data_IF_344449712168
#
_entry.id   IF_344449712168
#
_cell.length_a   1.000
_cell.length_b   1.000
_cell.length_c   1.000
_cell.angle_alpha   90.00
_cell.angle_beta   90.00
_cell.angle_gamma   90.00
#
_symmetry.space_group_name_H-M   'P 1'
#
loop_
_entity.id
_entity.type
_entity.pdbx_description
1 polymer ?
#
# COMPACT_ATOMS: atom_id res chain seq x y z
N UNK A 1 -24.79 16.18 -22.25
CA UNK A 1 -24.85 17.60 -22.45
C UNK A 1 -26.39 17.55 -21.81
N UNK A 2 -26.61 18.60 -20.69
CA UNK A 2 -28.13 18.67 -20.21
C UNK A 2 -28.41 20.01 -20.94
N UNK A 3 -29.98 20.04 -21.64
CA UNK A 3 -30.61 21.15 -22.01
C UNK A 3 -31.43 21.45 -21.11
N UNK A 4 -31.33 22.83 -20.78
CA UNK A 4 -32.01 23.60 -19.60
C UNK A 4 -33.14 24.38 -20.76
N UNK A 5 -34.54 24.84 -19.91
CA UNK A 5 -35.56 25.83 -20.87
C UNK A 5 -35.93 26.79 -19.49
N UNK A 6 -35.31 28.14 -20.22
CA UNK A 6 -36.42 28.88 -19.28
C UNK A 6 -36.95 30.36 -20.21
N UNK A 7 -38.68 30.13 -19.38
CA UNK A 7 -39.70 31.03 -20.18
C UNK A 7 -40.12 32.02 -19.18
N UNK A 8 -40.17 33.34 -19.72
CA UNK A 8 -40.69 33.98 -19.20
C UNK A 8 -42.66 34.37 -18.82
N UNK A 9 -43.43 34.89 -18.00
CA UNK A 9 -44.34 35.37 -18.51
C UNK A 9 -44.52 36.79 -17.72
N UNK A 10 -45.77 37.43 -18.99
CA UNK A 10 -45.88 39.23 -18.68
C UNK A 10 -47.40 38.78 -18.33
N UNK A 11 -48.04 39.20 -17.16
CA UNK A 11 -48.87 39.55 -16.52
C UNK A 11 -49.65 40.90 -16.67
N UNK A 12 -50.85 41.13 -17.51
CA UNK A 12 -50.67 42.68 -17.39
C UNK A 12 -52.79 42.65 -17.70
N UNK A 13 -52.97 43.54 -16.36
CA UNK A 13 -54.81 43.12 -15.96
C UNK A 13 -55.04 41.58 -16.49
N UNK A 14 -55.96 41.36 -17.07
CA UNK A 14 -56.29 40.00 -17.33
C UNK A 14 -55.95 39.15 -18.48
N UNK A 15 -54.86 39.88 -18.56
CA UNK A 15 -54.31 39.24 -20.18
C UNK A 15 -52.80 38.31 -19.46
N UNK A 16 -52.75 37.65 -19.84
CA UNK A 16 -51.11 36.75 -19.82
C UNK A 16 -50.31 36.58 -20.88
N UNK A 17 -49.28 36.91 -21.66
CA UNK A 17 -48.35 37.02 -22.26
C UNK A 17 -46.39 36.08 -21.65
N UNK A 18 -46.94 35.35 -22.77
CA UNK A 18 -45.30 34.38 -22.61
C UNK A 18 -44.38 34.53 -23.35
N UNK A 19 -43.17 34.80 -22.83
CA UNK A 19 -42.06 34.94 -24.24
C UNK A 19 -41.66 33.70 -24.87
N UNK A 20 -40.78 33.97 -25.59
CA UNK A 20 -39.91 33.21 -26.35
C UNK A 20 -39.64 31.91 -25.48
N UNK A 21 -39.52 30.81 -25.18
CA UNK A 21 -38.19 29.63 -24.44
C UNK A 21 -37.42 30.28 -24.61
N UNK A 22 -36.26 30.65 -23.99
CA UNK A 22 -34.50 30.35 -23.85
C UNK A 22 -34.15 29.30 -23.89
N UNK A 23 -33.14 28.36 -24.23
CA UNK A 23 -32.94 27.32 -24.18
C UNK A 23 -31.12 27.52 -24.00
N UNK A 24 -30.98 27.10 -22.99
CA UNK A 24 -29.44 26.97 -22.54
C UNK A 24 -29.03 25.72 -22.61
N UNK A 25 -27.42 25.24 -22.74
CA UNK A 25 -27.05 23.98 -22.75
C UNK A 25 -26.19 23.93 -21.50
N UNK A 26 -25.86 22.90 -21.03
CA UNK A 26 -24.65 22.48 -19.83
C UNK A 26 -24.07 21.31 -20.46
N UNK A 27 -22.56 22.21 -20.97
CA UNK A 27 -21.48 21.19 -21.77
C UNK A 27 -20.71 20.43 -20.46
N UNK A 28 -20.99 19.18 -20.19
CA UNK A 28 -19.73 18.30 -19.27
C UNK A 28 -18.28 17.90 -20.24
N UNK A 29 -17.68 19.08 -20.26
CA UNK A 29 -16.84 18.91 -21.13
C UNK A 29 -15.14 18.64 -20.40
N UNK A 30 -15.16 18.33 -18.72
CA UNK A 30 -14.07 18.43 -18.05
C UNK A 30 -14.42 16.46 -17.60
N UNK A 31 -13.23 15.98 -17.15
CA UNK A 31 -13.15 14.48 -16.78
C UNK A 31 -12.07 14.61 -16.22
N UNK A 32 -11.61 14.07 -15.08
CA UNK A 32 -10.50 13.56 -14.14
C UNK A 32 -10.70 11.63 -14.05
N UNK A 33 -9.27 11.32 -14.15
CA UNK A 33 -9.21 9.94 -14.15
C UNK A 33 -8.43 9.95 -13.26
N UNK A 34 -8.23 8.95 -11.78
CA UNK A 34 -6.99 8.67 -11.11
C UNK A 34 -6.54 7.10 -11.11
N UNK A 35 -5.39 6.97 -11.47
CA UNK A 35 -4.99 5.45 -11.52
C UNK A 35 -3.67 5.16 -10.57
N UNK A 36 -3.76 4.04 -9.85
CA UNK A 36 -2.04 3.70 -9.61
C UNK A 36 -1.09 3.01 -10.48
N UNK A 37 0.45 2.78 -10.71
CA UNK A 37 0.93 2.35 -11.02
C UNK A 37 1.03 1.02 -10.63
N UNK A 38 1.06 0.57 -9.21
CA UNK A 38 0.90 -0.42 -8.64
C UNK A 38 -0.62 -0.86 -7.58
N UNK A 39 -1.42 -1.75 -8.00
CA UNK A 39 -2.68 -2.09 -7.39
C UNK A 39 -2.65 -2.56 -5.90
N UNK A 40 -1.42 -2.60 -5.48
CA UNK A 40 -1.31 -3.40 -4.36
C UNK A 40 0.01 -2.45 -3.59
N UNK A 41 0.03 -2.35 -2.22
CA UNK A 41 0.89 -2.01 -1.39
C UNK A 41 0.73 -3.45 -0.43
N UNK A 42 2.47 -2.99 0.84
CA UNK A 42 2.74 -3.00 1.63
C UNK A 42 2.82 -2.12 2.94
N UNK A 43 3.89 -2.90 4.28
CA UNK A 43 4.11 -1.84 4.66
C UNK A 43 5.15 -0.96 4.53
N UNK A 44 5.30 0.57 4.89
CA UNK A 44 6.15 1.66 4.08
C UNK A 44 6.70 1.33 2.50
N UNK A 45 5.88 0.87 1.70
CA UNK A 45 5.55 0.95 0.50
C UNK A 45 5.82 2.22 -0.08
N UNK A 46 6.18 2.82 -1.47
CA UNK A 46 5.63 3.89 -2.13
C UNK A 46 4.64 3.45 -2.98
N UNK A 47 4.00 4.23 -3.41
CA UNK A 47 3.10 4.19 -4.60
C UNK A 47 2.76 5.18 -5.38
N UNK A 48 3.15 5.05 -6.76
CA UNK A 48 2.75 6.20 -7.74
C UNK A 48 1.15 6.37 -8.05
N UNK A 49 0.57 8.03 -8.09
CA UNK A 49 -0.91 8.29 -8.43
C UNK A 49 -0.78 8.77 -10.04
N UNK A 50 -0.91 8.44 -11.26
CA UNK A 50 -1.55 9.49 -11.93
C UNK A 50 -3.06 10.69 -11.77
N UNK A 51 -3.06 11.17 -11.90
CA UNK A 51 -4.23 12.09 -12.18
C UNK A 51 -4.27 12.39 -13.22
N UNK A 52 -5.01 12.29 -14.63
CA UNK A 52 -5.35 12.75 -15.85
C UNK A 52 -6.49 13.58 -16.00
N UNK A 53 -6.73 14.96 -15.99
CA UNK A 53 -7.87 15.45 -16.46
C UNK A 53 -7.66 15.88 -17.87
N UNK A 54 -9.14 15.63 -18.74
CA UNK A 54 -9.33 16.02 -20.43
C UNK A 54 -10.04 16.68 -20.02
N UNK A 55 -10.11 17.61 -21.02
CA UNK A 55 -10.90 18.57 -22.04
C UNK A 55 -11.44 18.50 -23.11
N UNK A 56 -12.52 18.65 -23.45
CA UNK A 56 -13.35 18.04 -24.68
C UNK A 56 -13.81 19.67 -25.11
N UNK A 57 -13.65 20.36 -24.28
CA UNK A 57 -14.13 22.00 -24.99
C UNK A 57 -12.94 22.31 -25.50
N UNK A 58 -13.20 23.75 -26.28
CA UNK A 58 -12.79 24.11 -26.99
C UNK A 58 -12.01 25.48 -26.49
N UNK A 59 -12.83 25.71 -25.33
CA UNK A 59 -11.88 26.97 -24.16
C UNK A 59 -10.83 26.36 -23.19
N UNK A 60 -9.75 26.64 -22.29
CA UNK A 60 -8.91 25.81 -21.55
C UNK A 60 -9.46 26.74 -20.12
N UNK A 61 -9.51 25.78 -19.41
CA UNK A 61 -9.43 26.00 -17.67
C UNK A 61 -8.23 26.23 -17.25
N UNK A 62 -8.48 27.15 -16.50
CA UNK A 62 -6.85 27.50 -15.41
C UNK A 62 -7.65 28.19 -14.71
N UNK A 63 -6.48 27.82 -13.32
CA UNK A 63 -6.62 27.95 -11.42
C UNK A 63 -7.39 26.91 -10.94
N UNK A 64 -7.32 25.69 -12.28
CA UNK A 64 -7.90 24.06 -11.08
C UNK A 64 -6.90 24.12 -9.91
N UNK A 65 -7.79 23.46 -8.87
CA UNK A 65 -6.91 22.97 -8.17
C UNK A 65 -7.42 21.57 -7.92
N UNK A 66 -6.47 20.22 -7.68
CA UNK A 66 -6.45 19.09 -7.42
C UNK A 66 -6.08 18.66 -5.89
N UNK A 67 -7.33 18.62 -5.11
CA UNK A 67 -7.24 18.24 -3.95
C UNK A 67 -7.42 16.70 -3.82
N UNK A 68 -6.34 16.01 -3.05
CA UNK A 68 -6.38 14.19 -3.00
C UNK A 68 -6.65 14.34 -1.38
N UNK A 69 -7.42 13.18 -0.94
CA UNK A 69 -7.49 13.06 0.71
C UNK A 69 -6.21 11.89 0.93
N UNK A 70 -5.20 11.36 0.07
CA UNK A 70 -4.54 10.44 0.54
C UNK A 70 -4.95 9.19 1.09
N UNK A 71 -6.19 8.95 0.89
CA UNK A 71 -6.57 7.67 0.82
C UNK A 71 -7.54 7.60 2.68
N UNK A 72 -7.68 8.63 3.40
CA UNK A 72 -8.25 9.50 4.76
C UNK A 72 -9.44 8.33 4.63
N UNK A 73 -10.04 7.81 5.58
CA UNK A 73 -10.93 6.95 6.11
C UNK A 73 -11.43 7.23 7.47
N UNK A 74 -12.71 7.11 8.01
CA UNK A 74 -13.10 7.92 9.36
C UNK A 74 -12.64 6.75 10.18
N UNK A 75 -12.11 6.93 11.47
CA UNK A 75 -11.70 5.91 12.67
C UNK A 75 -12.39 7.23 14.21
N UNK A 76 -13.52 5.95 14.67
CA UNK A 76 -14.20 7.03 15.65
C UNK A 76 -14.92 8.19 15.65
N UNK A 77 -14.00 8.80 16.37
CA UNK A 77 -14.26 10.54 15.93
C UNK A 77 -13.26 10.92 15.40
N UNK A 78 -12.77 10.93 15.03
CA UNK A 78 -11.47 11.27 13.99
C UNK A 78 -11.18 10.54 12.22
N UNK A 79 -10.54 11.43 11.59
CA UNK A 79 -10.05 10.59 10.27
C UNK A 79 -8.47 10.63 10.99
N UNK A 80 -8.18 9.11 10.00
CA UNK A 80 -6.87 8.44 9.60
C UNK A 80 -6.32 8.98 8.40
N UNK A 81 -5.01 8.71 8.06
CA UNK A 81 -4.68 9.12 6.74
C UNK A 81 -3.60 8.15 6.15
N UNK A 82 -3.84 6.94 5.50
CA UNK A 82 -2.61 6.08 5.92
C UNK A 82 -1.54 6.34 4.38
N UNK A 83 -1.67 7.31 3.62
CA UNK A 83 -0.70 7.85 2.58
C UNK A 83 -0.07 8.81 3.17
N UNK A 84 1.42 9.10 2.65
CA UNK A 84 1.79 10.20 3.51
C UNK A 84 2.30 10.95 1.82
N UNK A 85 2.22 12.06 1.24
CA UNK A 85 2.86 12.67 0.17
C UNK A 85 4.57 12.50 0.06
N UNK A 86 4.94 11.98 -1.29
CA UNK A 86 6.61 12.27 -1.07
C UNK A 86 7.07 13.63 -1.67
N UNK A 87 7.36 14.59 -0.70
CA UNK A 87 7.51 16.06 -1.02
C UNK A 87 8.78 15.98 -2.10
N UNK A 88 8.42 16.51 -3.46
CA UNK A 88 8.65 16.63 -4.51
C UNK A 88 8.98 15.96 -5.44
N UNK A 89 7.69 15.21 -4.88
CA UNK A 89 7.72 14.01 -6.52
C UNK A 89 6.76 14.53 -7.53
N UNK A 90 5.98 15.42 -7.42
CA UNK A 90 4.84 16.27 -8.12
C UNK A 90 5.65 16.02 -9.77
N UNK A 91 4.74 15.83 -10.45
CA UNK A 91 5.61 16.26 -11.76
C UNK A 91 4.19 16.29 -12.52
N UNK A 92 4.31 17.39 -13.11
CA UNK A 92 2.93 18.17 -14.13
C UNK A 92 2.77 18.35 -15.59
N UNK A 93 2.23 18.05 -16.34
CA UNK A 93 2.25 17.90 -17.90
C UNK A 93 0.58 18.44 -18.29
N UNK A 94 1.07 19.34 -19.58
CA UNK A 94 0.03 19.95 -20.30
C UNK A 94 0.23 19.00 -21.91
N UNK A 95 -0.96 18.21 -22.21
CA UNK A 95 -0.39 17.82 -24.24
C UNK A 95 0.65 16.58 -23.59
N UNK A 96 1.18 16.06 -22.81
CA UNK A 96 2.18 15.42 -22.48
C UNK A 96 3.76 16.05 -22.42
N UNK A 97 3.88 17.46 -22.71
CA UNK A 97 4.71 18.34 -22.43
C UNK A 97 4.99 19.12 -20.69
N UNK A 98 6.12 18.14 -20.21
CA UNK A 98 6.59 18.66 -18.75
C UNK A 98 6.47 20.33 -18.25
N UNK A 99 5.87 20.82 -17.45
CA UNK A 99 5.30 22.25 -17.18
C UNK A 99 6.15 22.40 -15.60
N UNK A 100 6.51 23.61 -15.08
CA UNK A 100 7.20 23.91 -14.03
C UNK A 100 6.05 23.47 -12.70
N UNK A 101 6.42 22.80 -11.98
CA UNK A 101 6.40 22.40 -10.41
C UNK A 101 5.26 23.59 -10.31
N UNK A 102 3.33 22.91 -9.89
CA UNK A 102 2.65 23.67 -9.36
C UNK A 102 2.71 24.00 -7.66
N UNK A 103 2.14 24.62 -7.52
CA UNK A 103 2.18 24.95 -5.99
C UNK A 103 1.45 23.88 -5.21
N UNK A 104 2.02 23.17 -4.30
CA UNK A 104 2.00 22.02 -3.65
C UNK A 104 1.49 22.29 -2.05
N UNK A 105 0.68 22.29 -1.30
CA UNK A 105 0.13 21.86 -0.20
C UNK A 105 -0.06 20.79 0.41
N UNK A 106 0.52 20.00 1.71
CA UNK A 106 0.42 18.75 2.08
C UNK A 106 -0.14 18.85 4.28
N UNK A 107 -0.76 19.81 4.23
CA UNK A 107 -1.12 19.86 5.55
C UNK A 107 -2.64 19.67 5.47
N UNK A 108 -3.01 18.43 6.08
CA UNK A 108 -4.33 17.86 5.69
C UNK A 108 -4.64 16.98 4.47
N UNK A 109 -5.59 16.98 3.35
CA UNK A 109 -5.18 17.06 2.01
C UNK A 109 -3.90 17.58 0.97
N UNK A 110 -3.43 16.83 0.67
CA UNK A 110 -2.23 17.18 -0.90
C UNK A 110 -3.21 18.07 -1.67
N UNK A 111 -2.85 19.08 -1.49
CA UNK A 111 -3.52 20.22 -2.76
C UNK A 111 -2.89 21.06 -3.44
N UNK A 112 -3.27 20.84 -4.47
CA UNK A 112 -2.15 21.14 -5.77
C UNK A 112 -2.93 22.01 -6.96
N UNK A 113 -2.42 23.27 -6.39
CA UNK A 113 -3.23 24.32 -7.39
C UNK A 113 -2.47 25.21 -8.28
N UNK A 114 -3.06 26.09 -9.26
CA UNK A 114 -2.54 26.64 -10.27
C UNK A 114 -2.81 25.58 -11.73
N UNK A 115 -3.47 24.84 -11.93
CA UNK A 115 -3.46 23.54 -12.83
C UNK A 115 -4.20 24.54 -13.79
N UNK A 116 -3.69 24.28 -14.91
CA UNK A 116 -4.73 24.42 -16.35
C UNK A 116 -4.68 23.54 -17.36
N UNK A 117 -5.94 22.91 -17.99
CA UNK A 117 -6.19 21.76 -18.69
C UNK A 117 -6.46 22.54 -20.30
N UNK A 118 -5.82 22.15 -21.54
CA UNK A 118 -6.08 23.11 -22.27
C UNK A 118 -7.15 22.70 -23.30
N UNK A 119 -7.85 23.99 -24.26
CA UNK A 119 -8.72 23.76 -24.67
C UNK A 119 -8.08 22.26 -25.75
N UNK A 120 -9.52 21.29 -25.95
CA UNK A 120 -9.44 20.34 -27.09
C UNK A 120 -8.23 19.27 -26.51
N UNK A 121 -7.73 19.12 -24.95
CA UNK A 121 -6.14 18.52 -24.07
C UNK A 121 -6.26 17.92 -22.92
N UNK A 122 -5.44 17.90 -22.49
CA UNK A 122 -5.14 17.23 -21.15
C UNK A 122 -4.44 17.89 -20.17
N UNK A 123 -4.29 17.64 -18.90
CA UNK A 123 -3.28 17.38 -18.27
C UNK A 123 -3.32 16.89 -17.15
N UNK A 124 -1.97 15.76 -17.17
CA UNK A 124 -1.38 15.21 -16.24
C UNK A 124 -0.53 15.03 -15.23
N UNK A 125 -0.81 15.21 -13.71
CA UNK A 125 -0.22 14.39 -12.28
C UNK A 125 0.48 13.59 -12.09
N UNK A 126 1.62 13.33 -11.99
CA UNK A 126 2.36 12.36 -11.23
C UNK A 126 2.83 12.71 -9.67
N UNK A 127 2.55 11.71 -8.66
CA UNK A 127 3.26 11.93 -7.76
C UNK A 127 3.27 10.60 -6.92
N UNK A 128 4.47 10.40 -5.58
CA UNK A 128 4.02 9.87 -5.26
C UNK A 128 3.48 9.41 -3.45
N UNK A 129 3.05 8.23 -3.01
CA UNK A 129 2.99 8.82 -1.21
C UNK A 129 3.74 7.38 -0.91
N UNK A 130 3.56 7.06 0.28
CA UNK A 130 4.02 6.26 0.94
C UNK A 130 2.76 5.38 1.95
N UNK A 131 2.91 4.28 1.94
CA UNK A 131 2.19 3.80 3.30
C UNK A 131 2.63 4.29 4.83
N UNK A 132 2.03 4.51 5.60
CA UNK A 132 2.51 4.35 6.82
C UNK A 132 1.54 4.10 8.35
N UNK A 133 1.68 4.40 9.29
CA UNK A 133 1.70 3.32 10.46
C UNK A 133 -0.25 3.24 10.61
N UNK A 134 -0.99 4.30 9.70
CA UNK A 134 -2.47 4.02 9.73
C UNK A 134 -3.39 2.95 8.20
N UNK A 135 -1.89 2.49 7.89
CA UNK A 135 -2.16 2.14 6.40
C UNK A 135 -2.44 0.51 6.74
N UNK A 136 -3.75 -0.10 6.35
CA UNK A 136 -4.47 -1.23 6.99
C UNK A 136 -3.71 -2.49 6.42
N UNK A 137 -3.38 -3.48 7.01
CA UNK A 137 -2.40 -4.71 6.66
C UNK A 137 -2.69 -5.67 6.97
N UNK A 138 -4.12 -6.17 7.35
CA UNK A 138 -4.48 -7.56 7.26
C UNK A 138 -5.20 -7.68 6.08
N UNK A 139 -4.95 -9.42 5.56
CA UNK A 139 -5.13 -9.72 4.02
C UNK A 139 -6.47 -9.17 3.73
N UNK A 140 -6.95 -8.45 2.86
CA UNK A 140 -8.04 -8.35 1.86
C UNK A 140 -8.84 -6.36 2.56
N UNK A 141 -7.28 -6.08 3.00
CA UNK A 141 -7.74 -4.71 2.79
C UNK A 141 -7.36 -3.72 2.16
N UNK A 142 -8.30 -2.50 1.98
CA UNK A 142 -7.94 -1.85 0.68
C UNK A 142 -7.88 -0.40 1.15
N UNK A 143 -6.77 0.72 0.45
CA UNK A 143 -6.80 2.19 0.86
C UNK A 143 -7.75 2.70 -0.37
N UNK A 144 -8.46 3.01 -0.61
CA UNK A 144 -9.52 4.04 -1.43
C UNK A 144 -8.91 5.69 -1.41
N UNK A 145 -8.34 5.83 -2.88
CA UNK A 145 -7.87 7.39 -2.64
C UNK A 145 -8.40 8.16 -3.46
N UNK A 146 -9.37 9.44 -2.66
CA UNK A 146 -9.80 9.76 -3.81
C UNK A 146 -9.20 11.72 -4.08
N UNK A 147 -9.40 12.18 -5.37
CA UNK A 147 -9.51 13.36 -5.96
C UNK A 147 -10.63 14.02 -6.46
N UNK A 148 -10.06 14.96 -6.29
CA UNK A 148 -10.77 16.24 -6.62
C UNK A 148 -10.69 16.87 -7.24
N UNK A 149 -11.10 17.60 -8.70
CA UNK A 149 -10.59 18.82 -9.15
C UNK A 149 -11.68 20.02 -9.01
N UNK A 150 -11.63 21.35 -8.39
CA UNK A 150 -12.34 22.15 -8.22
C UNK A 150 -11.47 24.22 -8.71
N UNK A 151 -12.27 24.15 -8.87
CA UNK A 151 -11.75 26.40 -8.92
C UNK A 151 -12.42 26.52 -10.25
N UNK A 152 -11.83 27.19 -11.06
CA UNK A 152 -11.92 27.54 -12.31
C UNK A 152 -12.89 27.80 -12.86
N UNK A 153 -13.96 27.79 -12.31
CA UNK A 153 -15.38 28.57 -12.29
C UNK A 153 -16.14 27.13 -12.83
N UNK A 154 -15.81 25.91 -12.31
CA UNK A 154 -16.43 24.52 -12.60
C UNK A 154 -17.03 24.24 -11.52
N UNK A 155 -17.96 23.40 -11.64
CA UNK A 155 -18.28 22.50 -10.87
C UNK A 155 -17.72 21.63 -10.20
N UNK A 156 -17.04 20.90 -9.30
CA UNK A 156 -16.12 19.86 -8.41
C UNK A 156 -16.78 18.66 -9.73
N UNK A 157 -15.44 17.91 -9.75
CA UNK A 157 -15.46 16.76 -10.39
C UNK A 157 -14.83 16.07 -9.33
N UNK A 158 -14.79 14.19 -9.09
CA UNK A 158 -14.22 13.40 -8.21
C UNK A 158 -14.26 12.15 -9.35
N UNK A 159 -12.66 11.55 -8.86
CA UNK A 159 -12.64 10.44 -9.28
C UNK A 159 -11.93 9.53 -7.92
N UNK A 160 -11.93 7.93 -8.09
CA UNK A 160 -10.84 7.39 -7.25
C UNK A 160 -9.99 6.43 -7.48
N UNK A 161 -9.07 5.77 -6.64
CA UNK A 161 -8.30 4.75 -6.94
C UNK A 161 -8.24 3.99 -5.36
N UNK A 162 -8.48 2.65 -5.82
CA UNK A 162 -8.54 1.56 -4.63
C UNK A 162 -7.27 0.75 -4.81
N UNK A 163 -6.60 0.67 -3.88
CA UNK A 163 -5.48 -0.31 -3.62
C UNK A 163 -5.54 -1.19 -2.29
N UNK A 164 -4.96 -2.70 -2.85
CA UNK A 164 -5.43 -3.21 -2.10
C UNK A 164 -3.80 -4.27 -1.70
N UNK A 165 -3.97 -4.46 0.11
CA UNK A 165 -2.57 -5.14 0.53
C UNK A 165 -2.46 -6.31 -0.01
N UNK A 166 -1.15 -6.31 -0.39
CA UNK A 166 -0.51 -7.11 -0.94
C UNK A 166 -0.60 -8.52 0.23
N UNK A 167 -0.77 -10.00 0.09
CA UNK A 167 -0.83 -11.14 0.57
C UNK A 167 0.45 -11.84 0.42
N UNK A 168 1.08 -11.70 1.31
CA UNK A 168 2.35 -12.54 1.15
C UNK A 168 3.68 -12.53 2.44
N UNK A 169 4.40 -13.43 2.83
CA UNK A 169 5.02 -13.73 4.07
C UNK A 169 6.35 -12.95 3.68
N UNK A 170 6.96 -12.19 4.87
CA UNK A 170 7.96 -11.55 4.89
C UNK A 170 8.85 -12.04 5.87
N UNK A 171 9.83 -12.89 5.66
CA UNK A 171 10.63 -13.47 6.53
C UNK A 171 11.86 -12.95 7.03
N UNK A 172 12.23 -13.11 8.41
CA UNK A 172 13.51 -13.29 8.66
C UNK A 172 14.16 -14.15 9.67
N UNK A 173 15.25 -14.08 9.50
CA UNK A 173 16.10 -15.41 10.30
C UNK A 173 17.59 -14.84 10.98
N UNK A 174 17.28 -15.75 12.45
CA UNK A 174 18.37 -15.34 13.07
C UNK A 174 18.84 -16.46 14.19
N UNK A 175 20.33 -16.43 14.07
CA UNK A 175 21.16 -17.55 14.42
C UNK A 175 21.33 -17.45 16.37
N UNK A 176 21.37 -18.04 17.36
CA UNK A 176 22.45 -17.59 18.53
C UNK A 176 22.49 -19.61 18.70
N UNK A 177 23.71 -19.34 19.20
CA UNK A 177 24.51 -20.62 20.40
C UNK A 177 24.35 -20.71 21.88
N UNK A 178 24.49 -21.60 22.36
CA UNK A 178 24.46 -22.10 24.15
C UNK A 178 25.19 -23.01 24.46
N UNK A 179 25.68 -23.44 24.91
CA UNK A 179 26.52 -22.22 25.88
C UNK A 179 27.80 -21.68 25.25
N UNK A 180 28.06 -20.55 25.81
CA UNK A 180 29.46 -19.77 24.98
C UNK A 180 30.53 -19.40 26.25
N UNK A 181 31.29 -19.46 26.66
CA UNK A 181 32.25 -20.60 25.83
C UNK A 181 31.40 -21.93 26.00
N UNK A 182 31.98 -23.34 25.15
CA UNK A 182 31.60 -24.73 25.38
C UNK A 182 32.70 -25.23 25.49
N UNK A 183 33.10 -26.18 26.42
CA UNK A 183 34.19 -27.31 26.28
C UNK A 183 34.22 -28.24 25.27
N UNK A 184 35.52 -28.81 24.81
CA UNK A 184 35.68 -30.06 24.26
C UNK A 184 34.63 -31.10 24.63
N UNK A 185 34.50 -32.15 23.78
CA UNK A 185 32.93 -32.52 23.70
C UNK A 185 31.77 -32.57 24.54
N UNK A 186 31.52 -30.88 24.84
CA UNK A 186 30.50 -30.35 25.34
C UNK A 186 29.52 -30.44 24.17
N UNK A 187 28.27 -30.31 25.11
CA UNK A 187 26.75 -30.36 24.29
C UNK A 187 26.66 -28.62 23.99
N UNK A 188 26.29 -28.70 22.32
CA UNK A 188 26.03 -27.09 22.31
C UNK A 188 24.62 -27.15 21.90
N UNK A 189 23.83 -26.08 21.53
CA UNK A 189 22.58 -25.46 21.15
C UNK A 189 22.38 -24.65 20.23
N UNK A 190 22.19 -25.04 19.04
CA UNK A 190 21.90 -23.61 18.29
C UNK A 190 20.11 -23.45 17.86
N UNK A 191 20.14 -22.50 18.34
CA UNK A 191 18.67 -21.46 18.46
C UNK A 191 18.54 -21.25 17.10
N UNK A 192 17.43 -21.31 15.54
CA UNK A 192 17.04 -20.50 14.96
C UNK A 192 15.56 -19.82 15.07
N UNK A 193 15.57 -18.39 14.99
CA UNK A 193 14.36 -17.96 15.54
C UNK A 193 14.23 -17.33 14.02
N UNK A 194 12.95 -18.32 13.80
CA UNK A 194 12.25 -17.45 12.36
C UNK A 194 10.98 -16.49 12.99
N UNK A 195 11.15 -15.04 11.79
CA UNK A 195 10.14 -14.27 12.01
C UNK A 195 9.22 -13.80 10.96
N UNK A 196 8.13 -14.19 10.78
CA UNK A 196 7.39 -13.62 9.68
C UNK A 196 6.81 -12.14 10.32
N UNK A 197 6.94 -11.12 9.45
CA UNK A 197 6.07 -9.61 9.52
C UNK A 197 5.29 -9.43 8.44
N UNK A 198 4.90 -10.36 7.57
CA UNK A 198 3.74 -10.57 6.34
C UNK A 198 2.31 -10.65 6.96
N UNK A 199 1.33 -10.56 5.90
CA UNK A 199 0.07 -11.21 6.20
C UNK A 199 -0.39 -11.99 5.59
N UNK A 200 0.66 -12.93 5.30
CA UNK A 200 0.40 -14.28 4.81
C UNK A 200 1.59 -15.65 5.93
N UNK A 201 0.99 -16.83 6.39
CA UNK A 201 1.87 -17.76 6.86
C UNK A 201 2.38 -18.43 5.67
N UNK A 202 3.66 -18.94 6.18
CA UNK A 202 4.72 -20.17 5.40
C UNK A 202 4.22 -20.93 5.58
N UNK A 203 3.92 -21.91 4.59
CA UNK A 203 3.20 -23.06 4.39
C UNK A 203 3.58 -24.34 4.06
N UNK A 204 3.43 -25.47 3.85
CA UNK A 204 4.51 -26.81 3.74
C UNK A 204 4.14 -26.42 2.37
N UNK A 205 3.66 -26.00 1.18
CA UNK A 205 3.61 -25.92 0.29
C UNK A 205 4.59 -25.12 -0.57
N UNK A 206 4.83 -24.31 0.51
CA UNK A 206 5.97 -23.16 0.06
C UNK A 206 7.35 -23.41 -0.15
N UNK A 207 7.60 -24.89 0.25
CA UNK A 207 8.66 -25.52 0.13
C UNK A 207 10.13 -24.97 0.95
N UNK A 208 9.31 -24.40 1.74
CA UNK A 208 10.68 -23.91 2.79
C UNK A 208 11.57 -24.51 3.42
N UNK A 209 12.75 -24.05 3.65
CA UNK A 209 14.33 -25.05 4.49
C UNK A 209 14.91 -24.32 4.68
N UNK A 210 15.94 -24.82 5.79
CA UNK A 210 16.84 -23.92 6.40
C UNK A 210 18.00 -24.82 6.06
N UNK A 211 19.01 -24.45 5.57
CA UNK A 211 20.23 -24.72 5.44
C UNK A 211 21.39 -24.33 6.27
N UNK A 212 22.02 -25.09 7.25
CA UNK A 212 23.60 -24.76 7.65
C UNK A 212 24.82 -25.68 7.68
N UNK A 213 25.98 -25.06 8.00
CA UNK A 213 26.91 -25.87 8.01
C UNK A 213 27.79 -25.71 8.92
N UNK A 214 27.81 -26.62 10.33
CA UNK A 214 28.44 -26.56 11.34
C UNK A 214 29.90 -26.53 11.71
N UNK A 215 30.87 -25.69 12.22
CA UNK A 215 31.86 -26.36 12.13
C UNK A 215 32.66 -25.55 13.67
N UNK A 216 32.82 -26.39 14.39
CA UNK A 216 33.10 -28.22 14.38
C UNK A 216 32.08 -28.72 14.01
N UNK A 217 32.32 -29.41 13.23
CA UNK A 217 31.65 -30.57 13.12
C UNK A 217 30.72 -31.11 14.12
N UNK A 218 28.93 -31.37 14.50
CA UNK A 218 28.69 -32.22 15.53
C UNK A 218 28.58 -33.45 15.35
N UNK A 219 28.60 -34.30 16.24
CA UNK A 219 28.30 -35.10 16.49
C UNK A 219 26.64 -35.47 17.60
N UNK A 220 26.27 -36.97 17.41
CA UNK A 220 24.86 -37.29 18.04
C UNK A 220 24.08 -36.05 17.98
N UNK A 221 23.42 -35.26 16.91
CA UNK A 221 22.80 -34.11 16.20
C UNK A 221 21.14 -34.14 16.65
N UNK A 222 20.81 -33.78 17.17
CA UNK A 222 19.00 -33.95 17.37
C UNK A 222 18.42 -32.66 17.18
N UNK A 223 17.54 -32.22 16.12
CA UNK A 223 16.71 -31.50 16.29
C UNK A 223 14.99 -31.61 16.49
N UNK A 224 14.61 -30.52 17.13
CA UNK A 224 13.54 -29.59 17.68
C UNK A 224 12.92 -28.67 16.57
N UNK A 225 12.23 -28.99 16.43
CA UNK A 225 10.69 -27.42 15.66
C UNK A 225 9.89 -27.20 16.50
N UNK A 226 9.40 -25.82 17.19
CA UNK A 226 9.02 -25.28 17.99
C UNK A 226 8.31 -26.30 19.25
N UNK A 227 9.35 -27.01 20.05
CA UNK A 227 9.25 -27.89 20.68
C UNK A 227 8.85 -29.00 20.18
N UNK A 228 8.42 -29.33 19.22
CA UNK A 228 8.55 -30.73 18.73
C UNK A 228 9.83 -31.76 18.32
N UNK A 229 10.12 -32.88 18.80
CA UNK A 229 11.11 -33.00 18.23
C UNK A 229 11.17 -33.57 17.16
N UNK A 230 12.14 -33.43 16.44
CA UNK A 230 12.09 -34.01 14.77
C UNK A 230 12.69 -35.36 14.25
N UNK A 231 12.88 -35.80 13.38
CA UNK A 231 13.28 -37.10 13.23
C UNK A 231 14.02 -37.06 11.84
N UNK A 232 15.74 -37.61 11.76
CA UNK A 232 16.56 -37.46 10.61
C UNK A 232 16.48 -38.71 9.34
N UNK A 233 15.92 -37.98 8.35
CA UNK A 233 15.72 -38.72 6.84
C UNK A 233 14.33 -38.30 7.15
N UNK A 234 13.00 -37.50 7.97
CA UNK A 234 12.06 -37.27 7.58
C UNK A 234 11.99 -35.66 7.95
N UNK A 235 12.38 -34.98 8.67
CA UNK A 235 12.33 -33.58 9.01
C UNK A 235 13.53 -32.51 8.42
N UNK A 236 14.79 -33.64 8.45
CA UNK A 236 16.14 -33.12 8.61
C UNK A 236 16.97 -34.00 8.17
N UNK A 237 17.90 -33.56 7.62
CA UNK A 237 19.15 -34.85 7.25
C UNK A 237 20.31 -33.74 7.94
N UNK A 238 21.26 -34.58 8.77
CA UNK A 238 22.77 -34.15 9.01
C UNK A 238 23.75 -34.88 8.73
N UNK A 239 24.92 -34.59 7.63
CA UNK A 239 25.79 -34.99 7.16
C UNK A 239 27.23 -34.98 8.25
N UNK A 240 27.54 -36.10 9.08
CA UNK A 240 28.92 -35.50 10.01
C UNK A 240 30.00 -35.86 9.62
N UNK A 241 30.41 -35.87 8.08
CA UNK A 241 31.42 -35.49 7.35
C UNK A 241 31.50 -34.20 6.75
N UNK A 242 30.56 -33.49 6.55
CA UNK A 242 31.00 -32.33 6.09
C UNK A 242 30.20 -31.44 6.63
N UNK A 243 29.59 -31.48 7.91
CA UNK A 243 28.81 -30.51 8.75
C UNK A 243 27.86 -29.59 8.34
N UNK A 244 27.43 -30.54 7.18
CA UNK A 244 25.91 -30.04 6.36
C UNK A 244 24.93 -30.64 7.17
N UNK A 245 23.89 -29.58 7.88
CA UNK A 245 22.74 -29.59 7.81
C UNK A 245 21.67 -29.19 7.09
N UNK A 246 20.70 -29.70 6.81
CA UNK A 246 19.48 -29.10 6.12
C UNK A 246 18.10 -29.69 6.75
N UNK A 247 17.42 -29.19 6.36
CA UNK A 247 15.71 -29.16 6.56
C UNK A 247 15.35 -29.74 5.33
N UNK A 248 14.11 -30.75 5.46
CA UNK A 248 13.54 -31.30 4.30
C UNK A 248 12.16 -30.15 4.11
N UNK A 249 12.50 -29.67 1.91
CA UNK A 249 11.51 -28.72 1.80
C UNK A 249 10.27 -29.01 2.35
N UNK A 250 9.57 -27.77 2.90
CA UNK A 250 8.05 -28.11 3.38
C UNK A 250 8.12 -28.21 4.76
N UNK A 251 9.61 -28.52 5.30
CA UNK A 251 9.18 -28.79 7.20
C UNK A 251 9.02 -27.40 8.11
N UNK A 252 9.44 -26.50 7.14
CA UNK A 252 9.72 -25.01 7.95
C UNK A 252 8.43 -24.52 7.65
N UNK A 253 7.26 -23.73 8.40
CA UNK A 253 6.05 -23.20 8.56
C UNK A 253 6.43 -22.65 9.53
N UNK A 254 5.65 -20.80 9.09
CA UNK A 254 5.65 -19.97 9.84
C UNK A 254 4.26 -19.20 9.73
N UNK A 255 3.82 -19.02 10.82
CA UNK A 255 2.58 -17.99 11.13
C UNK A 255 2.61 -16.77 10.69
N UNK A 256 1.69 -16.04 10.08
CA UNK A 256 1.53 -15.50 9.24
C UNK A 256 1.41 -14.01 10.97
N UNK A 257 2.03 -12.55 10.82
CA UNK A 257 2.12 -11.60 11.46
C UNK A 257 0.43 -11.46 11.62
N UNK A 258 0.62 -10.81 13.39
CA UNK A 258 -0.57 -10.02 13.74
C UNK A 258 -0.88 -8.23 13.72
N UNK A 259 -1.76 -8.21 13.26
CA UNK A 259 -1.84 -6.70 12.76
C UNK A 259 -3.23 -6.29 13.72
N UNK A 260 -2.52 -4.81 14.98
CA UNK A 260 -3.87 -4.60 16.06
C UNK A 260 -3.57 -3.15 15.73
N UNK A 261 -5.01 -2.69 15.35
CA UNK A 261 -4.88 -1.09 15.19
C UNK A 261 -5.15 -0.84 17.12
N UNK A 262 -4.46 0.11 17.19
CA UNK A 262 -4.79 0.75 18.40
C UNK A 262 -6.06 1.60 18.52
N UNK A 263 -6.86 1.26 19.32
CA UNK A 263 -8.19 1.84 19.31
C UNK A 263 -8.33 3.48 19.72
N UNK A 264 -7.46 3.61 20.22
CA UNK A 264 -7.62 5.51 20.82
C UNK A 264 -6.80 6.56 19.57
N UNK A 265 -5.51 5.94 19.19
CA UNK A 265 -4.45 6.20 18.54
C UNK A 265 -4.91 6.28 16.64
N UNK A 266 -5.41 5.02 16.66
CA UNK A 266 -5.83 4.29 15.08
C UNK A 266 -4.56 4.18 15.17
N UNK A 267 -3.24 3.90 15.26
CA UNK A 267 -2.18 3.30 14.87
C UNK A 267 -1.95 1.82 14.94
N UNK A 268 -1.19 1.30 13.69
CA UNK A 268 -0.98 -0.09 13.48
C UNK A 268 0.29 -0.45 13.46
N UNK A 269 0.30 -1.77 15.16
CA UNK A 269 1.04 -2.52 15.42
C UNK A 269 1.25 -3.79 14.92
N UNK A 270 2.55 -4.35 14.70
CA UNK A 270 2.66 -5.63 13.97
C UNK A 270 3.64 -6.58 14.87
N UNK A 271 3.08 -7.75 15.28
CA UNK A 271 3.31 -9.07 15.88
C UNK A 271 3.93 -10.07 15.01
N UNK A 272 5.23 -10.08 14.48
CA UNK A 272 5.54 -11.12 14.08
C UNK A 272 5.24 -12.70 14.41
N UNK A 273 4.45 -12.87 13.68
CA UNK A 273 4.40 -14.89 13.42
C UNK A 273 5.94 -15.22 13.74
N UNK A 274 6.24 -16.36 14.89
CA UNK A 274 7.12 -17.08 15.08
C UNK A 274 7.22 -18.33 14.88
N UNK A 275 8.37 -18.69 14.40
CA UNK A 275 9.06 -20.77 14.66
C UNK A 275 10.31 -20.54 15.15
N UNK A 276 10.86 -21.68 15.73
CA UNK A 276 12.11 -21.62 16.23
C UNK A 276 12.08 -23.39 15.99
N UNK A 277 13.29 -23.04 15.08
CA UNK A 277 14.13 -24.45 15.14
C UNK A 277 15.51 -24.41 15.94
N UNK A 278 15.15 -25.76 16.96
CA UNK A 278 16.77 -26.09 17.80
C UNK A 278 17.22 -27.18 17.18
N UNK A 279 18.72 -26.63 16.81
CA UNK A 279 19.56 -28.34 16.77
C UNK A 279 20.86 -28.12 17.79
N UNK A 280 20.58 -29.18 18.34
CA UNK A 280 21.29 -29.40 19.67
C UNK A 280 22.38 -30.89 19.19
N UNK A 281 24.00 -31.05 19.58
CA UNK A 281 24.82 -31.64 19.37
C UNK A 281 25.87 -31.15 20.22
N UNK A 282 26.90 -32.43 19.66
CA UNK A 282 28.28 -32.40 20.66
C UNK A 282 29.41 -32.00 19.78
N UNK A 283 30.35 -31.26 20.39
CA UNK A 283 31.52 -30.79 19.39
C UNK A 283 32.62 -31.52 20.00
#
# INVERSE_FOLDING_TARGET
MAIFTNQAQLTYRDTVTNSNVAVGEVLDVLSVTKTAVSNIYGANDTVTYIISIINTGNVPFTGLTVTDNLGAYAFDTSTLVPLVYTDGSIKYYTNGVLQPTPTVTSVGDLAISGITVPANGNATLVYEASTNEFAPLVTGSTITNNVTVSGGGINPITDNETISVISAPNLSITKSISPTPVNDNGTVTYTFLIQNTGNAPVIATDNAFITDVFNPMLTNVSASFNGTLWVEGTEYNYNETTGLFETVPGSIIVPEATFTQDPVTGVISITPGTSTLVVTGII
#
